data_IF_751855128301
#
_entry.id   IF_751855128301
#
_cell.length_a   1.000
_cell.length_b   1.000
_cell.length_c   1.000
_cell.angle_alpha   90.00
_cell.angle_beta   90.00
_cell.angle_gamma   90.00
#
_symmetry.space_group_name_H-M   'P 1'
#
loop_
_entity.id
_entity.type
_entity.pdbx_description
1 polymer ?
#
# COMPACT_ATOMS: atom_id res chain seq x y z
N UNK A 1 51.45 -3.14 -10.11
CA UNK A 1 50.93 -1.89 -9.89
C UNK A 1 49.35 -2.15 -9.61
N UNK A 2 49.49 -2.33 -8.32
CA UNK A 2 47.19 -2.33 -7.54
C UNK A 2 46.74 -0.82 -7.52
N UNK A 3 46.14 -1.16 -8.73
CA UNK A 3 44.91 -0.15 -8.78
C UNK A 3 43.80 -0.37 -7.65
N UNK A 4 43.55 0.56 -7.28
CA UNK A 4 42.47 0.96 -6.02
C UNK A 4 41.05 0.06 -7.03
N UNK A 5 40.38 -0.58 -5.70
CA UNK A 5 39.25 -0.73 -5.99
C UNK A 5 38.30 0.40 -5.42
N UNK A 6 37.82 0.80 -6.97
CA UNK A 6 36.51 2.06 -7.03
C UNK A 6 35.89 1.17 -6.77
N UNK A 7 34.82 1.82 -5.49
CA UNK A 7 33.56 1.04 -4.96
C UNK A 7 32.43 1.12 -5.50
N UNK A 8 31.87 0.80 -6.45
CA UNK A 8 31.08 0.74 -7.29
C UNK A 8 29.78 0.24 -6.50
N UNK A 9 29.35 0.63 -5.53
CA UNK A 9 27.94 0.67 -5.06
C UNK A 9 27.44 2.64 -5.07
N UNK A 10 28.25 3.69 -5.79
CA UNK A 10 27.80 4.55 -5.82
C UNK A 10 26.89 4.59 -7.39
N UNK A 11 26.08 5.01 -7.76
CA UNK A 11 25.34 5.66 -8.88
C UNK A 11 24.58 7.38 -7.98
N UNK A 12 25.21 8.04 -8.96
CA UNK A 12 24.54 9.63 -8.96
C UNK A 12 22.68 9.72 -9.42
N UNK A 13 21.86 10.49 -8.83
CA UNK A 13 20.44 10.74 -9.04
C UNK A 13 20.14 11.28 -10.63
N UNK A 14 19.25 10.84 -11.39
CA UNK A 14 18.84 11.46 -12.42
C UNK A 14 17.28 11.86 -12.27
N UNK A 15 17.44 12.99 -12.65
CA UNK A 15 16.17 13.58 -12.97
C UNK A 15 15.02 13.31 -13.50
N UNK A 16 13.76 12.97 -13.39
CA UNK A 16 12.58 12.77 -14.09
C UNK A 16 12.06 13.97 -15.15
N UNK A 17 11.41 13.48 -16.85
CA UNK A 17 10.95 14.94 -17.16
C UNK A 17 9.19 15.28 -16.30
N UNK A 18 9.29 16.20 -17.19
CA UNK A 18 7.66 16.81 -16.55
C UNK A 18 6.60 15.83 -16.90
N UNK A 19 5.65 16.59 -15.89
CA UNK A 19 4.48 15.77 -16.12
C UNK A 19 3.07 16.48 -17.14
N UNK A 20 2.59 15.78 -17.56
CA UNK A 20 0.89 15.92 -18.29
C UNK A 20 -0.07 15.65 -17.88
N UNK A 21 -1.02 16.40 -18.14
CA UNK A 21 -2.37 15.85 -16.97
C UNK A 21 -3.02 14.97 -17.60
N UNK A 22 -3.64 14.14 -16.57
CA UNK A 22 -4.75 13.07 -16.94
C UNK A 22 -5.99 13.31 -16.54
N UNK A 23 -7.29 12.90 -17.76
CA UNK A 23 -8.43 12.61 -17.32
C UNK A 23 -9.27 12.64 -16.34
N UNK A 24 -10.19 13.12 -16.06
CA UNK A 24 -10.89 12.68 -14.69
C UNK A 24 -11.33 11.15 -14.83
N UNK A 25 -11.66 10.71 -13.85
CA UNK A 25 -11.83 9.04 -14.05
C UNK A 25 -12.79 8.97 -12.89
N UNK A 26 -13.71 7.71 -13.04
CA UNK A 26 -14.62 7.09 -12.41
C UNK A 26 -14.48 6.71 -11.64
N UNK A 27 -15.23 7.27 -10.29
CA UNK A 27 -14.96 6.91 -8.89
C UNK A 27 -14.97 5.38 -8.56
N UNK A 28 -14.60 3.90 -8.08
CA UNK A 28 -14.86 3.22 -7.64
C UNK A 28 -15.79 3.00 -6.55
N UNK A 29 -16.61 1.95 -6.97
CA UNK A 29 -17.46 1.69 -5.21
C UNK A 29 -17.02 0.90 -4.47
N UNK A 30 -17.37 1.39 -2.87
CA UNK A 30 -16.84 0.71 -1.76
C UNK A 30 -17.53 -0.58 -1.87
N UNK A 31 -17.34 -1.35 -0.71
CA UNK A 31 -18.09 -2.71 -0.62
C UNK A 31 -17.48 -2.73 1.30
N UNK A 32 -17.06 -2.45 2.02
CA UNK A 32 -16.44 -2.50 3.32
C UNK A 32 -16.90 -1.56 4.19
N UNK A 33 -16.26 -1.34 5.47
CA UNK A 33 -16.33 -0.25 6.17
C UNK A 33 -15.66 0.81 5.58
N UNK A 34 -15.92 2.19 5.95
CA UNK A 34 -15.40 3.51 5.43
C UNK A 34 -14.76 3.81 6.58
N UNK A 35 -15.26 3.55 7.86
CA UNK A 35 -14.51 4.44 9.15
C UNK A 35 -14.43 3.79 10.43
N UNK A 36 -13.53 3.65 11.25
CA UNK A 36 -13.62 3.07 12.10
C UNK A 36 -14.73 2.48 13.20
N UNK A 37 -14.86 1.17 13.65
CA UNK A 37 -16.14 0.24 13.94
C UNK A 37 -16.22 0.02 15.65
N UNK A 38 -17.44 0.16 16.13
CA UNK A 38 -17.68 0.18 17.57
C UNK A 38 -17.48 -1.02 17.75
N UNK A 39 -17.03 -1.98 19.03
CA UNK A 39 -16.65 -3.10 19.60
C UNK A 39 -16.18 -3.83 18.39
N UNK A 40 -14.87 -3.51 17.69
CA UNK A 40 -14.31 -4.41 17.00
C UNK A 40 -12.81 -4.77 18.31
N UNK A 41 -12.57 -6.05 18.76
CA UNK A 41 -11.48 -6.00 19.60
C UNK A 41 -9.86 -5.35 19.10
N UNK A 42 -9.55 -4.94 19.99
CA UNK A 42 -8.11 -4.56 19.47
C UNK A 42 -7.20 -6.22 19.17
N UNK A 43 -6.39 -5.43 18.42
CA UNK A 43 -4.89 -7.31 18.33
C UNK A 43 -4.19 -6.80 19.52
N UNK A 44 -3.82 -8.10 20.07
CA UNK A 44 -2.48 -8.13 20.90
C UNK A 44 -1.13 -6.68 20.71
N UNK A 45 -0.79 -6.36 21.30
CA UNK A 45 0.37 -5.55 21.20
C UNK A 45 1.09 -5.92 20.32
N UNK A 46 1.75 -7.47 19.95
CA UNK A 46 2.55 -7.86 19.66
C UNK A 46 2.26 -8.29 18.18
N UNK A 47 1.00 -7.91 17.64
CA UNK A 47 0.83 -7.67 16.35
C UNK A 47 -0.07 -6.25 15.59
N UNK A 48 0.11 -5.49 16.79
CA UNK A 48 -0.10 -4.02 16.06
C UNK A 48 1.00 -3.69 15.25
N UNK A 49 0.82 -2.46 14.32
CA UNK A 49 1.59 -1.96 13.78
C UNK A 49 1.72 -0.63 14.61
N UNK A 50 3.45 -0.32 14.98
CA UNK A 50 3.89 0.99 15.45
C UNK A 50 3.39 2.15 14.93
N UNK A 51 3.28 3.53 15.56
CA UNK A 51 2.31 4.42 14.72
C UNK A 51 3.79 5.50 15.06
N UNK A 52 3.68 5.50 13.66
CA UNK A 52 5.10 7.19 13.71
C UNK A 52 5.16 8.47 12.91
N UNK A 53 5.53 9.58 13.62
CA UNK A 53 5.73 10.30 13.08
C UNK A 53 6.51 10.48 11.95
N UNK A 54 5.89 11.63 11.06
CA UNK A 54 5.82 11.52 9.61
C UNK A 54 6.32 12.94 9.55
N UNK A 55 7.79 13.35 9.37
CA UNK A 55 8.28 14.48 8.65
C UNK A 55 7.98 15.32 7.48
N UNK A 56 7.14 14.23 6.52
CA UNK A 56 7.53 14.50 5.17
C UNK A 56 6.06 14.64 5.11
N UNK A 57 5.41 14.99 3.91
CA UNK A 57 4.02 14.97 3.21
C UNK A 57 3.59 13.48 2.02
N UNK A 58 2.48 13.37 2.20
CA UNK A 58 2.43 12.48 0.77
C UNK A 58 0.89 12.53 0.78
N UNK A 59 0.52 11.93 -0.43
CA UNK A 59 -0.45 12.08 -0.94
C UNK A 59 -1.51 10.79 -0.56
N UNK A 60 -0.73 9.95 -0.25
CA UNK A 60 -1.13 8.76 -0.20
C UNK A 60 0.04 7.98 0.45
N UNK A 61 -0.15 7.04 1.67
CA UNK A 61 0.99 6.17 2.50
C UNK A 61 1.08 4.99 2.06
N UNK A 62 1.41 3.81 2.04
CA UNK A 62 1.17 2.81 1.37
C UNK A 62 2.39 1.61 2.84
N UNK A 63 1.15 1.49 3.80
CA UNK A 63 1.41 0.37 4.99
C UNK A 63 1.68 -0.81 4.92
N UNK A 64 3.20 -1.57 4.81
CA UNK A 64 3.26 -2.67 4.60
C UNK A 64 2.26 -3.24 6.19
N UNK A 65 1.92 -4.34 5.84
CA UNK A 65 1.18 -5.38 7.47
C UNK A 65 2.54 -6.06 8.02
N UNK A 66 3.35 -6.12 7.10
CA UNK A 66 4.98 -7.26 7.62
C UNK A 66 5.80 -7.01 6.31
N UNK A 67 7.07 -7.34 6.95
CA UNK A 67 8.66 -7.22 6.50
C UNK A 67 8.07 -7.55 4.97
N UNK A 68 8.33 -7.17 4.02
CA UNK A 68 8.71 -7.49 2.70
C UNK A 68 7.20 -7.50 1.81
N UNK A 69 5.92 -6.73 2.38
CA UNK A 69 4.62 -6.84 1.83
C UNK A 69 5.10 -6.38 0.19
N UNK A 70 5.42 -5.48 0.23
CA UNK A 70 5.69 -4.88 -1.37
C UNK A 70 5.45 -3.31 -1.32
N UNK A 71 5.50 -2.79 -0.03
CA UNK A 71 4.58 -1.00 0.02
C UNK A 71 5.88 -0.15 -0.50
N UNK A 72 7.30 -0.25 -0.90
CA UNK A 72 7.95 0.04 -1.54
C UNK A 72 7.89 0.02 -2.91
N UNK A 73 7.10 -0.99 -3.51
CA UNK A 73 7.12 -1.58 -4.81
C UNK A 73 5.79 -0.61 -5.26
N UNK A 74 4.80 -0.14 -4.56
CA UNK A 74 3.82 0.15 -4.98
C UNK A 74 3.65 2.12 -5.07
N UNK A 75 4.85 2.23 -4.06
CA UNK A 75 5.12 3.91 -3.95
C UNK A 75 6.14 3.75 -5.16
N UNK A 76 6.86 3.01 -5.60
CA UNK A 76 7.46 3.35 -6.59
C UNK A 76 6.63 3.86 -7.89
N UNK A 77 5.49 2.83 -7.83
CA UNK A 77 4.48 3.04 -9.46
C UNK A 77 3.35 4.79 -9.06
N UNK A 78 2.65 4.90 -8.32
CA UNK A 78 2.53 5.93 -7.72
C UNK A 78 2.84 7.06 -7.39
N UNK A 79 3.22 7.89 -8.53
CA UNK A 79 4.06 9.37 -7.92
C UNK A 79 3.20 9.78 -6.94
N UNK A 80 4.15 10.95 -5.58
CA UNK A 80 3.48 11.30 -4.39
C UNK A 80 3.01 10.73 -3.57
N UNK A 81 3.29 9.38 -3.94
CA UNK A 81 2.77 8.64 -2.53
C UNK A 81 4.29 8.14 -1.98
N UNK A 82 4.25 7.37 -0.50
CA UNK A 82 5.16 7.07 -0.01
C UNK A 82 5.26 5.30 0.71
N UNK A 83 5.93 4.45 1.09
CA UNK A 83 6.03 3.53 1.92
C UNK A 83 6.39 3.82 3.55
N UNK A 84 5.42 3.75 3.73
CA UNK A 84 5.33 3.52 5.60
C UNK A 84 6.47 3.17 6.22
N UNK A 85 7.04 2.27 6.00
CA UNK A 85 8.02 1.17 6.70
C UNK A 85 7.57 0.10 7.56
N UNK A 86 6.27 -0.48 6.96
CA UNK A 86 5.51 -1.37 8.31
C UNK A 86 5.22 -0.77 9.34
N UNK A 87 4.84 0.87 9.41
CA UNK A 87 4.02 1.60 10.61
C UNK A 87 3.17 2.56 10.58
N UNK A 88 1.76 2.60 10.96
CA UNK A 88 1.05 3.54 10.62
C UNK A 88 1.35 5.33 10.88
N UNK A 89 1.23 5.94 9.86
CA UNK A 89 1.80 7.06 9.75
C UNK A 89 1.01 8.53 10.69
N UNK A 90 1.57 8.95 11.18
CA UNK A 90 0.83 10.48 12.14
C UNK A 90 1.66 11.45 11.84
N UNK A 91 0.59 12.10 10.48
CA UNK A 91 1.33 13.17 9.64
C UNK A 91 0.83 14.67 11.11
N UNK A 92 1.55 16.06 10.42
CA UNK A 92 1.27 17.07 11.72
C UNK A 92 -0.50 17.65 10.90
N UNK A 93 -0.58 16.77 9.65
CA UNK A 93 -2.06 17.44 9.04
C UNK A 93 -3.46 17.33 10.03
N UNK A 94 -4.05 18.40 10.04
CA UNK A 94 -5.41 18.11 10.51
C UNK A 94 -6.50 17.05 9.92
N UNK A 95 -5.79 17.03 9.05
CA UNK A 95 -6.78 15.79 8.12
C UNK A 95 -5.97 14.44 8.23
N UNK A 96 -6.80 13.58 8.56
CA UNK A 96 -6.45 12.03 8.66
C UNK A 96 -5.83 11.72 7.41
N UNK A 97 -4.85 10.81 7.36
CA UNK A 97 -3.59 10.75 6.50
C UNK A 97 -4.30 9.40 5.19
N UNK A 98 -4.48 9.89 3.76
CA UNK A 98 -5.01 8.68 3.51
C UNK A 98 -3.86 7.63 2.80
N UNK A 99 -4.53 6.47 3.73
CA UNK A 99 -3.31 5.03 3.53
C UNK A 99 -4.00 3.32 2.68
N UNK A 100 -3.27 3.24 2.32
CA UNK A 100 -3.77 1.63 1.91
C UNK A 100 -2.56 0.56 2.38
N UNK A 101 -3.42 -0.37 3.12
CA UNK A 101 -2.73 -1.55 3.86
C UNK A 101 -2.22 -2.32 2.04
N UNK A 102 -0.87 -2.87 2.91
CA UNK A 102 -0.32 -3.95 1.69
C UNK A 102 0.20 -5.09 2.29
N UNK A 103 -0.06 -6.45 1.90
CA UNK A 103 0.38 -7.62 2.29
C UNK A 103 0.30 -8.40 1.22
N UNK A 104 1.00 -9.45 1.15
CA UNK A 104 1.41 -10.93 0.43
C UNK A 104 0.26 -12.18 0.75
N UNK A 105 -0.07 -12.59 -0.10
CA UNK A 105 -1.45 -13.33 -0.24
C UNK A 105 -1.11 -14.81 0.39
N UNK A 106 0.54 -14.75 0.98
CA UNK A 106 0.32 -15.50 1.98
C UNK A 106 -0.11 -16.04 3.72
N UNK A 107 -0.10 -17.10 4.13
CA UNK A 107 -0.83 -16.90 5.37
C UNK A 107 -0.66 -16.17 6.14
N UNK A 108 0.96 -15.65 7.05
CA UNK A 108 1.55 -14.81 7.32
C UNK A 108 1.11 -13.18 6.75
N UNK A 109 1.29 -12.97 5.77
CA UNK A 109 0.47 -12.01 5.37
C UNK A 109 -0.22 -11.41 5.49
N UNK A 110 -1.34 -12.07 5.06
CA UNK A 110 -3.02 -12.26 5.22
C UNK A 110 -3.72 -12.07 6.67
N UNK A 111 -2.93 -12.72 7.87
CA UNK A 111 -3.14 -12.32 9.07
C UNK A 111 -2.51 -11.05 9.52
N UNK A 112 -1.49 -10.53 8.70
CA UNK A 112 -0.81 -9.17 9.32
C UNK A 112 -1.91 -8.42 8.72
N UNK A 113 -2.12 -8.17 7.90
CA UNK A 113 -3.34 -6.92 7.24
C UNK A 113 -4.26 -7.40 8.11
N UNK A 114 -4.96 -8.93 8.75
CA UNK A 114 -5.94 -8.43 9.68
C UNK A 114 -6.00 -7.82 10.93
N UNK A 115 -5.09 -8.48 11.59
CA UNK A 115 -4.89 -7.55 12.70
C UNK A 115 -4.42 -6.01 12.83
N UNK A 116 -3.58 -5.20 11.13
CA UNK A 116 -3.56 -4.17 11.13
C UNK A 116 -5.08 -3.69 11.02
N UNK A 117 -6.11 -4.04 10.50
CA UNK A 117 -7.38 -3.52 9.70
C UNK A 117 -8.03 -3.57 11.43
N UNK A 118 -8.09 -4.62 11.87
CA UNK A 118 -8.71 -4.66 13.30
C UNK A 118 -8.30 -3.24 14.37
N UNK A 119 -6.56 -3.35 14.30
CA UNK A 119 -6.27 -1.64 14.91
C UNK A 119 -7.02 -0.49 13.91
N UNK A 120 -7.09 -0.29 12.92
CA UNK A 120 -7.92 0.83 12.15
C UNK A 120 -9.24 0.58 12.62
N UNK A 121 -10.09 -0.41 12.61
CA UNK A 121 -11.29 -0.25 12.93
C UNK A 121 -11.93 -0.57 14.47
N UNK A 122 -10.87 -0.62 15.73
CA UNK A 122 -10.61 -0.28 17.09
C UNK A 122 -10.41 0.97 17.64
N UNK A 123 -10.05 1.68 16.12
CA UNK A 123 -10.13 3.34 16.45
C UNK A 123 -8.54 3.30 16.77
N UNK A 124 -7.39 3.05 16.79
CA UNK A 124 -6.21 2.64 17.68
C UNK A 124 -5.29 3.55 16.77
N UNK A 125 -5.35 4.32 15.44
CA UNK A 125 -4.83 4.94 14.94
C UNK A 125 -5.94 5.92 14.10
N UNK A 126 -5.91 7.09 14.58
CA UNK A 126 -7.00 8.17 14.19
C UNK A 126 -6.51 9.12 13.04
N UNK A 127 -5.25 9.20 13.15
CA UNK A 127 -4.22 9.88 12.29
C UNK A 127 -4.68 9.34 10.79
N UNK A 128 -5.59 8.18 10.87
CA UNK A 128 -5.26 7.49 8.98
C UNK A 128 -6.70 7.55 8.70
N UNK A 129 -7.30 7.86 7.48
CA UNK A 129 -7.83 7.35 6.42
C UNK A 129 -7.49 6.03 5.83
N UNK A 130 -8.55 4.70 5.93
CA UNK A 130 -8.08 3.64 5.36
C UNK A 130 -8.78 3.47 4.29
N UNK A 131 -8.04 3.80 3.40
CA UNK A 131 -8.90 3.80 1.39
C UNK A 131 -8.97 1.77 1.25
N UNK A 132 -8.51 1.03 1.61
CA UNK A 132 -8.18 -0.16 1.48
C UNK A 132 -7.28 -1.31 1.39
N UNK A 133 -7.14 -2.46 1.26
CA UNK A 133 -5.99 -3.99 1.04
C UNK A 133 -5.53 -4.16 -0.40
N UNK A 134 -4.17 -3.61 -0.42
CA UNK A 134 -3.81 -4.50 -2.12
C UNK A 134 -3.12 -5.82 -1.40
N UNK A 135 -3.57 -6.71 -1.53
CA UNK A 135 -2.56 -8.02 -1.76
C UNK A 135 -1.89 -8.55 -2.85
N UNK A 136 -0.80 -8.63 -2.64
CA UNK A 136 0.63 -8.89 -3.78
C UNK A 136 0.77 -10.37 -3.91
N UNK A 137 1.16 -11.11 -4.78
CA UNK A 137 0.83 -12.33 -5.08
C UNK A 137 2.48 -12.66 -4.60
N UNK A 138 2.36 -14.37 -3.52
CA UNK A 138 3.45 -14.70 -3.16
C UNK A 138 3.89 -15.57 -3.60
N UNK A 139 3.52 -16.49 -4.80
CA UNK A 139 3.93 -16.89 -5.82
C UNK A 139 2.74 -16.75 -6.74
N UNK A 140 3.88 -17.47 -8.16
CA UNK A 140 3.13 -17.04 -9.42
C UNK A 140 1.91 -18.49 -9.49
N UNK A 141 0.56 -18.49 -10.53
CA UNK A 141 -0.20 -19.52 -10.25
C UNK A 141 -1.22 -19.19 -9.50
N UNK A 142 -1.92 -20.36 -9.18
CA UNK A 142 -3.34 -19.99 -8.70
C UNK A 142 -2.97 -20.03 -7.04
N UNK A 143 -3.69 -19.16 -6.45
CA UNK A 143 -3.81 -19.30 -5.07
C UNK A 143 -4.47 -20.49 -4.42
N UNK A 144 -3.83 -21.19 -3.59
CA UNK A 144 -4.56 -21.67 -3.33
C UNK A 144 -6.36 -21.98 -2.00
N UNK A 145 -7.13 -22.70 -1.94
CA UNK A 145 -8.02 -22.64 -1.85
C UNK A 145 -8.36 -22.05 -0.17
N UNK A 146 -7.64 -22.15 0.69
CA UNK A 146 -7.70 -21.91 2.28
C UNK A 146 -6.99 -20.22 2.22
N UNK A 147 -6.06 -20.14 1.22
CA UNK A 147 -5.70 -18.58 1.37
C UNK A 147 -7.07 -17.82 0.34
N UNK A 148 -7.57 -18.32 -0.43
CA UNK A 148 -8.49 -17.54 -1.18
C UNK A 148 -9.68 -17.20 -0.02
N UNK A 149 -10.01 -18.43 0.69
CA UNK A 149 -10.92 -18.49 1.72
C UNK A 149 -10.48 -17.11 2.48
N UNK A 150 -8.96 -16.85 3.65
CA UNK A 150 -8.36 -16.05 3.89
C UNK A 150 -8.65 -14.47 3.68
N UNK A 151 -8.31 -14.98 2.19
CA UNK A 151 -8.31 -13.34 1.32
C UNK A 151 -9.81 -12.64 1.33
N UNK A 152 -10.50 -13.81 0.51
CA UNK A 152 -11.80 -12.75 1.18
C UNK A 152 -12.55 -12.72 2.63
N UNK A 153 -12.24 -13.73 3.77
CA UNK A 153 -12.73 -12.75 4.99
C UNK A 153 -11.89 -11.58 5.49
N UNK A 154 -10.38 -11.38 5.43
CA UNK A 154 -9.47 -9.88 5.36
C UNK A 154 -10.18 -8.92 4.23
N UNK A 155 -10.82 -9.16 2.96
CA UNK A 155 -10.70 -8.10 2.21
C UNK A 155 -12.23 -7.38 3.01
N UNK A 156 -13.51 -8.08 3.28
CA UNK A 156 -14.89 -7.46 4.10
C UNK A 156 -14.16 -6.64 4.92
N UNK A 157 -13.27 -6.48 5.56
CA UNK A 157 -12.68 -5.56 6.54
C UNK A 157 -11.98 -3.98 6.35
N UNK A 158 -12.15 -3.90 5.20
CA UNK A 158 -11.94 -2.80 4.44
C UNK A 158 -12.84 -2.01 3.22
N UNK A 159 -12.77 -0.95 2.83
CA UNK A 159 -13.42 -0.46 1.80
C UNK A 159 -13.26 -0.95 0.26
N UNK A 160 -12.04 -1.27 0.07
CA UNK A 160 -11.94 -1.62 -1.42
C UNK A 160 -10.48 -2.74 -1.10
N UNK A 161 -10.44 -3.43 -2.12
CA UNK A 161 -9.14 -4.48 -1.99
C UNK A 161 -9.18 -4.48 -3.60
N UNK A 162 -7.75 -4.88 -4.05
CA UNK A 162 -7.10 -4.51 -5.12
C UNK A 162 -6.06 -5.71 -5.10
N UNK A 163 -6.25 -6.90 -6.11
CA UNK A 163 -4.90 -7.95 -6.29
C UNK A 163 -3.86 -7.67 -7.10
N UNK A 164 -2.53 -7.71 -6.87
CA UNK A 164 -1.57 -7.37 -8.19
C UNK A 164 -0.44 -8.46 -7.94
N UNK A 165 -0.69 -9.11 -9.12
CA UNK A 165 -0.06 -10.56 -9.69
C UNK A 165 1.28 -10.97 -9.69
N UNK A 166 1.77 -11.95 -9.72
CA UNK A 166 3.05 -12.26 -9.28
C UNK A 166 3.97 -11.94 -10.49
N UNK A 167 5.06 -10.74 -10.66
CA UNK A 167 5.62 -10.16 -11.39
C UNK A 167 6.99 -10.48 -11.72
N UNK A 168 7.70 -11.44 -12.76
CA UNK A 168 8.83 -12.16 -12.39
C UNK A 168 10.00 -10.64 -12.82
N UNK A 169 9.91 -9.65 -13.31
CA UNK A 169 10.94 -8.79 -13.62
C UNK A 169 11.30 -8.18 -12.39
N UNK A 170 10.34 -7.77 -11.57
CA UNK A 170 9.90 -7.60 -10.65
C UNK A 170 11.37 -7.74 -9.66
N UNK A 171 11.14 -9.16 -9.39
CA UNK A 171 11.92 -10.10 -8.92
C UNK A 171 13.68 -10.48 -9.30
N UNK A 172 13.99 -10.21 -10.39
CA UNK A 172 15.11 -9.87 -11.35
C UNK A 172 15.51 -8.61 -10.67
N UNK A 173 14.87 -7.74 -10.31
CA UNK A 173 15.56 -6.26 -9.39
C UNK A 173 14.98 -5.36 -10.53
N UNK A 174 14.26 -5.47 -11.96
CA UNK A 174 13.78 -4.65 -12.43
C UNK A 174 12.61 -3.48 -11.62
N UNK A 175 12.95 -2.32 -12.27
CA UNK A 175 12.50 -0.87 -11.26
C UNK A 175 10.62 -1.37 -11.71
N UNK A 176 10.27 -1.22 -10.63
CA UNK A 176 9.06 -0.72 -11.28
C UNK A 176 8.49 0.14 -11.64
N UNK A 177 7.54 0.06 -13.05
CA UNK A 177 7.18 1.00 -14.04
C UNK A 177 5.72 0.84 -14.48
N UNK A 178 4.93 1.92 -14.34
CA UNK A 178 3.74 1.67 -14.16
C UNK A 178 3.31 1.36 -15.58
N UNK A 179 3.91 2.01 -17.12
CA UNK A 179 3.72 1.26 -18.29
C UNK A 179 3.97 -0.30 -18.84
N UNK A 180 4.98 -0.49 -17.67
CA UNK A 180 5.44 -2.19 -18.11
C UNK A 180 4.39 -2.83 -16.94
N UNK A 181 3.95 -2.02 -15.82
CA UNK A 181 3.39 -3.20 -14.81
C UNK A 181 1.84 -3.76 -15.52
N UNK A 182 1.86 -4.78 -14.42
CA UNK A 182 -0.13 -5.53 -14.79
C UNK A 182 -1.07 -4.92 -14.67
N UNK A 183 -2.07 -4.99 -15.65
CA UNK A 183 -3.22 -4.26 -15.87
C UNK A 183 -3.67 -4.24 -14.10
N UNK A 184 -3.78 -4.96 -13.76
CA UNK A 184 -4.32 -4.99 -12.25
C UNK A 184 -3.45 -3.87 -11.51
N UNK A 185 -2.11 -3.82 -11.68
CA UNK A 185 -1.42 -2.54 -11.04
C UNK A 185 -1.45 -1.33 -11.87
N UNK A 186 -1.99 -1.47 -12.40
CA UNK A 186 -2.20 -0.49 -13.79
C UNK A 186 -3.64 0.30 -12.91
N UNK A 187 -4.51 -0.53 -13.21
CA UNK A 187 -5.97 -0.23 -12.72
C UNK A 187 -5.96 0.15 -11.12
N UNK A 188 -5.01 -0.80 -9.90
CA UNK A 188 -4.94 0.06 -8.79
C UNK A 188 -4.76 1.54 -9.16
N UNK A 189 -3.46 1.77 -9.74
CA UNK A 189 -3.00 3.16 -9.51
C UNK A 189 -4.06 4.15 -10.34
N UNK A 190 -4.36 3.77 -11.41
CA UNK A 190 -5.80 5.02 -12.05
C UNK A 190 -6.81 5.16 -11.01
N UNK A 191 -7.47 3.82 -10.76
CA UNK A 191 -8.32 3.84 -9.20
C UNK A 191 -7.81 4.72 -7.63
N UNK A 192 -6.90 4.75 -7.22
CA UNK A 192 -6.34 5.64 -6.56
C UNK A 192 -6.08 6.85 -6.93
N UNK A 193 -5.53 7.16 -7.92
CA UNK A 193 -5.65 8.74 -8.17
C UNK A 193 -6.80 9.42 -8.53
N UNK A 194 -7.85 8.33 -8.93
CA UNK A 194 -9.16 9.03 -9.14
C UNK A 194 -9.72 9.43 -7.71
N UNK A 195 -9.83 8.38 -7.04
CA UNK A 195 -10.03 8.51 -5.73
C UNK A 195 -9.42 9.83 -4.64
N UNK A 196 -7.80 9.99 -4.75
CA UNK A 196 -7.35 11.36 -4.06
C UNK A 196 -7.54 12.05 -5.11
N UNK A 197 -8.24 12.34 -6.27
CA UNK A 197 -8.70 14.05 -6.83
C UNK A 197 -9.90 14.01 -6.47
N UNK A 198 -10.51 13.38 -6.31
CA UNK A 198 -11.99 13.32 -5.67
C UNK A 198 -12.27 13.92 -3.89
N UNK A 199 -11.43 13.45 -3.65
CA UNK A 199 -10.83 13.84 -1.91
C UNK A 199 -9.95 15.67 -2.16
N UNK A 200 -9.67 15.25 -3.24
CA UNK A 200 -8.94 16.91 -3.16
C UNK A 200 -10.04 18.11 -3.73
N UNK A 201 -10.88 17.86 -4.09
CA UNK A 201 -12.02 18.26 -5.12
C UNK A 201 -13.38 19.09 -3.86
N UNK A 202 -13.03 18.47 -2.75
CA UNK A 202 -14.29 18.67 -1.79
C UNK A 202 -14.18 19.19 -0.28
N UNK A 203 -12.46 20.41 -0.53
CA UNK A 203 -11.92 21.17 0.08
C UNK A 203 -12.08 22.53 -0.06
#
# INVERSE_FOLDING_TARGET
MLSDPFNPWLSRPTTPPATEAAPIADVPKTFGPVAPQRGIPAPDRVDQLPIYNRNTTAALWWVGAHGGAGESTLAALLPGSQAAGHSWPHTASASPAPTVLVARSDARGLRAAQAAMRQWAAGLVPSVEVLGLVVMADAPGRLPRALRNLMQVVSGGVPRTWSVPWVDAWRVGEPPALSSSPREAQRLVNELTAILGAAGTLN
#
